data_IF_714558344898
#
_entry.id   IF_714558344898
#
_cell.length_a   1.000
_cell.length_b   1.000
_cell.length_c   1.000
_cell.angle_alpha   90.00
_cell.angle_beta   90.00
_cell.angle_gamma   90.00
#
_symmetry.space_group_name_H-M   'P 1'
#
loop_
_entity.id
_entity.type
_entity.pdbx_description
1 polymer ?
#
# COMPACT_ATOMS: atom_id res chain seq x y z
N UNK A 1 15.77 32.60 -6.56
CA UNK A 1 15.37 33.10 -5.04
C UNK A 1 14.36 32.19 -5.14
N UNK A 2 14.47 30.48 -4.68
CA UNK A 2 13.30 29.70 -4.56
C UNK A 2 12.51 29.84 -3.35
N UNK A 3 11.08 30.11 -2.74
CA UNK A 3 10.87 29.96 -1.95
C UNK A 3 11.32 28.54 -0.58
N UNK A 4 11.52 28.59 0.52
CA UNK A 4 11.39 27.64 1.12
C UNK A 4 10.28 27.24 1.49
N UNK A 5 10.94 25.77 1.45
CA UNK A 5 9.31 24.80 1.54
C UNK A 5 8.82 25.26 3.05
N UNK A 6 7.44 25.27 2.65
CA UNK A 6 6.68 25.35 4.33
C UNK A 6 6.67 23.70 4.72
N UNK A 7 7.16 23.49 5.55
CA UNK A 7 7.04 21.81 6.16
C UNK A 7 6.21 22.05 6.83
N UNK A 8 4.65 21.53 6.48
CA UNK A 8 3.49 21.21 6.88
C UNK A 8 3.34 20.33 8.65
N UNK A 9 3.49 21.53 9.58
CA UNK A 9 3.82 20.98 11.23
C UNK A 9 2.37 20.54 11.35
N UNK A 10 2.37 19.36 11.83
CA UNK A 10 1.38 18.46 12.14
C UNK A 10 1.31 18.82 13.91
N UNK A 11 0.98 19.85 14.24
CA UNK A 11 0.52 20.13 15.77
C UNK A 11 -0.26 18.65 16.28
N UNK A 12 -0.03 18.70 17.35
CA UNK A 12 -0.54 17.27 18.31
C UNK A 12 -1.62 17.91 18.29
N UNK A 13 -3.00 17.45 18.00
CA UNK A 13 -4.73 17.82 18.20
C UNK A 13 -4.90 17.44 19.79
N UNK A 14 -5.60 18.50 20.40
CA UNK A 14 -5.81 18.29 21.50
C UNK A 14 -7.43 17.61 22.01
N UNK A 15 -7.08 16.52 22.13
CA UNK A 15 -7.88 15.52 22.20
C UNK A 15 -8.39 15.64 23.46
N UNK A 16 -10.24 15.92 23.22
CA UNK A 16 -10.65 15.94 24.89
C UNK A 16 -10.48 14.77 25.27
N UNK A 17 -10.57 15.05 26.59
CA UNK A 17 -10.49 13.69 27.99
C UNK A 17 -11.31 12.88 27.62
N UNK A 18 -12.83 13.44 27.35
CA UNK A 18 -14.21 12.65 26.95
C UNK A 18 -14.22 11.59 26.01
N UNK A 19 -13.56 12.51 24.48
CA UNK A 19 -13.44 11.12 23.36
C UNK A 19 -12.61 10.58 23.83
N UNK A 20 -11.13 9.93 24.15
CA UNK A 20 -10.43 9.19 25.03
C UNK A 20 -11.33 8.02 25.35
N UNK A 21 -12.17 8.82 26.24
CA UNK A 21 -12.85 7.72 27.43
C UNK A 21 -13.89 6.98 26.55
N UNK A 22 -14.25 7.77 25.63
CA UNK A 22 -15.44 6.99 25.03
C UNK A 22 -14.85 6.10 23.84
N UNK A 23 -13.63 6.31 23.31
CA UNK A 23 -13.28 5.44 22.54
C UNK A 23 -12.38 4.15 23.14
N UNK A 24 -12.31 4.57 24.27
CA UNK A 24 -11.80 3.35 25.38
C UNK A 24 -13.00 2.51 25.70
N UNK A 25 -14.39 3.02 25.97
CA UNK A 25 -15.38 2.45 26.25
C UNK A 25 -16.12 1.74 24.74
N UNK A 26 -15.85 2.16 24.06
CA UNK A 26 -16.31 1.96 22.59
C UNK A 26 -15.36 0.61 22.47
N UNK A 27 -14.51 0.10 22.20
CA UNK A 27 -13.09 -0.69 21.82
C UNK A 27 -13.14 -1.71 22.50
N UNK A 28 -13.70 -1.89 24.39
CA UNK A 28 -13.51 -2.23 24.98
C UNK A 28 -14.77 -3.70 25.02
N UNK A 29 -16.04 -2.75 23.88
CA UNK A 29 -17.03 -3.55 23.71
C UNK A 29 -17.05 -4.67 22.62
N UNK A 30 -15.63 -4.35 21.54
CA UNK A 30 -15.65 -5.19 20.73
C UNK A 30 -15.29 -6.30 20.77
N UNK A 31 -15.46 -7.75 20.51
CA UNK A 31 -15.38 -9.03 20.69
C UNK A 31 -13.61 -9.13 19.80
N UNK A 32 -12.62 -9.04 20.49
CA UNK A 32 -11.63 -9.43 20.36
C UNK A 32 -11.02 -10.72 20.07
N UNK A 33 -11.91 -11.50 18.99
CA UNK A 33 -11.22 -12.48 18.34
C UNK A 33 -10.52 -12.41 16.99
N UNK A 34 -9.01 -13.63 17.18
CA UNK A 34 -8.01 -13.49 15.79
C UNK A 34 -9.34 -13.39 14.93
N UNK A 35 -10.45 -14.36 14.65
CA UNK A 35 -11.19 -14.50 13.59
C UNK A 35 -12.14 -13.15 13.24
N UNK A 36 -12.10 -11.92 14.26
CA UNK A 36 -12.69 -10.73 13.63
C UNK A 36 -12.03 -9.54 13.45
N UNK A 37 -10.42 -9.91 13.27
CA UNK A 37 -9.63 -8.86 13.24
C UNK A 37 -9.30 -9.28 11.65
N UNK A 38 -9.00 -8.17 10.35
CA UNK A 38 -8.86 -7.95 9.55
C UNK A 38 -7.58 -6.91 9.47
N UNK A 39 -6.39 -7.30 8.98
CA UNK A 39 -5.06 -6.39 8.37
C UNK A 39 -5.32 -5.75 7.15
N UNK A 40 -5.24 -4.75 6.99
CA UNK A 40 -5.14 -3.47 5.66
C UNK A 40 -3.87 -3.52 5.40
N UNK A 41 -2.82 -3.78 4.46
CA UNK A 41 -1.73 -3.15 3.78
C UNK A 41 -1.96 -2.94 2.21
N UNK A 42 -0.97 -1.67 2.21
CA UNK A 42 -0.92 -1.57 0.44
C UNK A 42 0.51 -2.26 -0.03
N UNK A 43 0.52 -3.23 -1.33
CA UNK A 43 1.74 -3.31 -1.72
C UNK A 43 2.09 -3.22 -2.83
N UNK A 44 2.83 -2.83 -3.45
CA UNK A 44 3.41 -2.05 -4.70
C UNK A 44 4.05 -3.20 -5.71
N UNK A 45 3.29 -3.39 -6.82
CA UNK A 45 4.57 -4.47 -8.47
C UNK A 45 4.98 -2.82 -8.93
N UNK A 46 5.99 -2.90 -8.95
CA UNK A 46 6.84 -2.08 -9.74
C UNK A 46 7.64 -3.43 -11.45
N UNK A 47 6.46 -2.90 -12.27
CA UNK A 47 6.83 -3.51 -13.94
C UNK A 47 8.11 -2.86 -14.22
N UNK A 48 9.56 -2.91 -13.30
CA UNK A 48 10.93 -2.26 -13.93
C UNK A 48 11.29 -3.63 -14.34
N UNK A 49 11.10 -4.12 -15.53
CA UNK A 49 11.34 -5.76 -15.95
C UNK A 49 12.24 -5.30 -17.48
N UNK A 50 13.27 -5.77 -17.38
CA UNK A 50 13.66 -5.74 -18.79
C UNK A 50 13.31 -6.86 -19.58
N UNK A 51 12.55 -7.31 -20.42
CA UNK A 51 11.68 -8.22 -20.99
C UNK A 51 13.07 -9.37 -20.89
N UNK A 52 13.02 -10.32 -20.72
CA UNK A 52 14.25 -11.62 -21.01
C UNK A 52 14.31 -11.42 -21.80
N UNK A 53 15.31 -11.55 -22.06
CA UNK A 53 15.91 -11.38 -23.73
C UNK A 53 17.26 -12.54 -22.85
N UNK A 54 17.21 -13.50 -23.09
CA UNK A 54 18.12 -15.10 -23.22
C UNK A 54 19.14 -14.36 -24.36
N UNK A 55 20.60 -14.16 -23.50
CA UNK A 55 22.00 -14.08 -24.42
C UNK A 55 22.64 -15.28 -23.80
N UNK A 56 23.28 -15.96 -24.88
CA UNK A 56 24.60 -16.36 -25.27
C UNK A 56 25.51 -16.10 -25.24
N UNK A 57 26.24 -16.39 -24.09
CA UNK A 57 27.76 -16.19 -24.84
C UNK A 57 28.91 -17.05 -24.55
N UNK A 58 30.04 -17.44 -24.47
CA UNK A 58 31.24 -18.21 -25.15
C UNK A 58 31.56 -17.90 -23.54
N UNK A 59 32.06 -19.11 -22.48
CA UNK A 59 32.22 -18.68 -21.15
C UNK A 59 33.71 -18.51 -21.04
N UNK A 60 33.86 -16.80 -20.26
CA UNK A 60 34.96 -15.93 -20.31
C UNK A 60 34.23 -14.58 -20.90
N UNK A 61 33.63 -14.75 -22.21
CA UNK A 61 32.93 -13.32 -22.45
C UNK A 61 32.42 -12.46 -21.83
N UNK A 62 32.78 -11.31 -21.81
CA UNK A 62 31.44 -10.28 -21.21
C UNK A 62 30.18 -10.47 -22.94
N UNK A 63 28.75 -10.49 -21.98
CA UNK A 63 28.28 -10.35 -22.57
C UNK A 63 27.00 -9.25 -22.69
N UNK A 64 26.50 -8.34 -23.73
CA UNK A 64 26.15 -6.90 -23.38
C UNK A 64 25.02 -7.29 -23.84
N UNK A 65 23.67 -7.78 -23.65
CA UNK A 65 22.41 -7.54 -23.07
C UNK A 65 21.61 -6.55 -23.27
N UNK A 66 20.56 -5.86 -24.57
CA UNK A 66 20.35 -4.69 -24.94
C UNK A 66 18.94 -5.34 -24.85
N UNK A 67 18.18 -5.03 -23.71
CA UNK A 67 16.58 -5.27 -23.69
C UNK A 67 15.76 -4.19 -23.81
N UNK A 68 14.72 -4.09 -24.31
CA UNK A 68 13.91 -3.19 -24.06
C UNK A 68 13.26 -2.69 -22.52
N UNK A 69 13.21 -1.90 -22.02
CA UNK A 69 12.39 -1.55 -20.80
C UNK A 69 11.22 -1.01 -20.96
N UNK A 70 10.53 -2.32 -20.93
CA UNK A 70 9.00 -1.18 -20.72
C UNK A 70 8.37 -0.73 -19.09
N UNK A 71 8.36 0.78 -19.37
CA UNK A 71 7.67 1.40 -18.14
C UNK A 71 6.05 0.73 -18.11
N UNK A 72 5.94 0.02 -17.06
CA UNK A 72 4.54 0.18 -17.43
C UNK A 72 4.11 0.78 -15.86
N UNK A 73 2.74 1.45 -15.83
CA UNK A 73 2.50 1.85 -14.37
C UNK A 73 2.67 0.99 -13.23
N UNK A 74 3.52 1.71 -12.43
CA UNK A 74 3.35 0.92 -10.70
C UNK A 74 2.24 0.66 -10.42
N UNK A 75 1.20 -0.44 -10.37
CA UNK A 75 0.30 -1.30 -9.77
C UNK A 75 0.22 -1.15 -8.55
N UNK A 76 -0.53 -0.45 -7.55
CA UNK A 76 -0.71 -0.39 -6.12
C UNK A 76 -2.04 -1.92 -6.14
N UNK A 77 -1.41 -2.56 -5.54
CA UNK A 77 -2.62 -3.53 -4.62
C UNK A 77 -2.72 -3.26 -3.39
N UNK A 78 -4.06 -2.89 -1.99
CA UNK A 78 -4.67 -2.63 -1.39
C UNK A 78 -5.45 -3.90 -1.12
N UNK A 79 -4.64 -4.84 0.12
CA UNK A 79 -5.04 -6.11 0.96
C UNK A 79 -5.67 -5.99 1.75
N UNK A 80 -6.95 -6.71 2.13
CA UNK A 80 -7.45 -6.99 3.17
C UNK A 80 -7.34 -8.76 3.63
N UNK A 81 -6.36 -8.88 4.66
CA UNK A 81 -5.97 -10.53 5.33
C UNK A 81 -6.72 -10.36 6.48
N UNK A 82 -7.66 -11.51 6.85
CA UNK A 82 -7.70 -12.08 7.64
C UNK A 82 -7.01 -13.51 8.25
N UNK A 83 -8.09 -13.84 9.40
CA UNK A 83 -7.45 -15.40 10.05
C UNK A 83 -7.39 -16.16 9.13
N UNK A 84 -7.63 -16.52 8.06
CA UNK A 84 -8.04 -17.51 7.66
C UNK A 84 -7.02 -17.59 5.59
N UNK A 85 -6.67 -16.12 5.64
CA UNK A 85 -6.15 -15.68 4.32
C UNK A 85 -6.40 -14.38 3.88
N UNK A 86 -5.88 -14.12 3.01
CA UNK A 86 -6.59 -13.04 2.23
C UNK A 86 -8.05 -13.06 1.61
N UNK A 87 -8.85 -11.96 2.31
CA UNK A 87 -10.31 -11.68 1.89
C UNK A 87 -10.62 -11.01 0.95
N UNK A 88 -9.97 -9.97 0.96
CA UNK A 88 -10.13 -8.85 -0.55
C UNK A 88 -9.06 -8.32 -0.85
N UNK A 89 -9.34 -8.01 -2.17
CA UNK A 89 -8.09 -6.80 -2.36
C UNK A 89 -8.53 -6.08 -3.55
N UNK A 90 -8.52 -4.76 -3.44
CA UNK A 90 -8.23 -3.91 -4.77
C UNK A 90 -7.25 -3.48 -5.37
N UNK A 91 -7.29 -3.35 -6.47
CA UNK A 91 -5.68 -2.37 -7.57
C UNK A 91 -6.02 -1.21 -7.87
N UNK A 92 -5.00 -0.88 -8.20
CA UNK A 92 -5.45 0.87 -9.19
C UNK A 92 -3.90 0.80 -10.19
N UNK A 93 -3.78 1.59 -10.90
CA UNK A 93 -2.74 2.11 -11.41
C UNK A 93 -2.16 3.35 -11.07
N UNK A 94 -1.03 3.73 -10.45
CA UNK A 94 -1.18 4.57 -9.79
C UNK A 94 -1.30 4.53 -7.85
N UNK A 95 -1.38 5.76 -7.51
CA UNK A 95 -1.40 5.26 -6.14
C UNK A 95 -2.91 5.93 -5.83
N UNK A 96 -3.51 4.82 -4.26
CA UNK A 96 -4.26 5.39 -3.77
C UNK A 96 -4.74 6.75 -3.13
N UNK A 97 -5.32 7.43 -3.49
CA UNK A 97 -6.10 8.81 -3.15
C UNK A 97 -7.09 8.62 -1.96
N UNK A 98 -7.48 9.49 -1.49
CA UNK A 98 -8.13 9.25 -0.28
C UNK A 98 -9.36 8.40 -0.61
N UNK A 99 -9.85 9.44 -1.76
CA UNK A 99 -11.66 9.22 -1.95
C UNK A 99 -11.26 7.86 -2.73
N UNK A 100 -10.33 6.90 -3.44
CA UNK A 100 -10.44 5.41 -3.82
C UNK A 100 -9.80 4.82 -2.83
N UNK A 101 -9.25 5.31 -1.51
CA UNK A 101 -8.99 4.38 -0.59
C UNK A 101 -10.37 4.33 0.42
N UNK A 102 -10.95 5.28 0.58
CA UNK A 102 -12.33 5.21 1.45
C UNK A 102 -13.41 4.26 0.65
N UNK A 103 -13.55 4.63 -0.79
CA UNK A 103 -14.43 3.74 -1.62
C UNK A 103 -13.89 1.88 -1.18
N UNK A 104 -13.07 1.94 -1.50
CA UNK A 104 -12.48 0.74 -0.98
C UNK A 104 -12.82 -0.05 0.22
N UNK A 105 -12.52 0.61 1.38
CA UNK A 105 -13.02 0.48 2.27
C UNK A 105 -14.38 0.07 2.97
N UNK A 106 -15.56 1.43 2.24
CA UNK A 106 -17.00 1.30 2.25
C UNK A 106 -17.41 -0.19 1.07
N UNK A 107 -15.91 -0.88 -0.06
CA UNK A 107 -17.49 -1.40 -0.80
C UNK A 107 -16.61 -2.99 0.05
N UNK A 108 -15.19 -2.93 1.08
CA UNK A 108 -15.11 -4.05 1.54
C UNK A 108 -16.12 -4.62 3.32
N UNK A 109 -16.73 -3.41 3.42
CA UNK A 109 -17.28 -3.13 4.57
C UNK A 109 -19.22 -3.46 4.56
#
# INVERSE_FOLDING_TARGET
MGSPGKVLERRAIHVKKRDVFGFVDELSRVNWSHQNLVFLDDVAFESRGMVRKIGYSMRGEKVAIIGDFQHKPRILVLVFIGANGVVDYFDTEGAFNRVTFTNCCKEFV
#
